data_IF_043517837014
#
_entry.id   IF_043517837014
#
_cell.length_a   1.000
_cell.length_b   1.000
_cell.length_c   1.000
_cell.angle_alpha   90.00
_cell.angle_beta   90.00
_cell.angle_gamma   90.00
#
_symmetry.space_group_name_H-M   'P 1'
#
loop_
_entity.id
_entity.type
_entity.pdbx_description
1 polymer ?
#
# COMPACT_ATOMS: atom_id res chain seq x y z
N UNK A 1 -12.94 -23.28 -12.75
CA UNK A 1 -13.75 -21.92 -13.19
C UNK A 1 -14.13 -21.91 -14.54
N UNK A 2 -14.93 -22.35 -14.93
CA UNK A 2 -15.43 -21.98 -16.46
C UNK A 2 -15.24 -20.11 -16.74
N UNK A 3 -14.76 -20.00 -17.93
CA UNK A 3 -14.43 -18.64 -18.26
C UNK A 3 -15.20 -18.65 -18.98
N UNK A 4 -16.34 -17.63 -19.35
CA UNK A 4 -17.45 -17.68 -19.87
C UNK A 4 -16.96 -16.13 -20.82
N UNK A 5 -16.43 -16.57 -22.06
CA UNK A 5 -15.95 -15.34 -22.97
C UNK A 5 -17.14 -14.18 -23.09
N UNK A 6 -17.23 -12.91 -23.27
CA UNK A 6 -17.84 -12.32 -23.51
C UNK A 6 -17.91 -11.75 -24.30
N UNK A 7 -19.40 -11.66 -25.23
CA UNK A 7 -19.76 -11.84 -26.66
C UNK A 7 -19.27 -10.22 -26.94
N UNK A 8 -18.60 -9.46 -25.85
CA UNK A 8 -17.78 -8.29 -26.70
C UNK A 8 -16.55 -8.01 -26.65
N UNK A 9 -16.02 -9.27 -26.58
CA UNK A 9 -14.61 -8.86 -26.33
C UNK A 9 -13.88 -8.61 -27.96
N UNK A 10 -13.27 -7.50 -27.97
CA UNK A 10 -12.50 -7.14 -29.42
C UNK A 10 -10.92 -7.40 -29.49
N UNK A 11 -10.69 -8.03 -28.03
CA UNK A 11 -9.54 -8.96 -28.39
C UNK A 11 -9.68 -9.60 -29.32
N UNK A 12 -8.37 -10.08 -30.04
CA UNK A 12 -7.88 -11.15 -30.96
C UNK A 12 -7.87 -12.49 -29.95
N UNK A 13 -8.16 -13.06 -30.49
CA UNK A 13 -7.97 -15.13 -30.20
C UNK A 13 -6.51 -15.40 -29.34
N UNK A 14 -5.53 -14.70 -30.05
CA UNK A 14 -3.98 -14.87 -29.52
C UNK A 14 -3.72 -13.73 -28.22
N UNK A 15 -4.43 -13.10 -27.73
CA UNK A 15 -4.59 -12.02 -26.40
C UNK A 15 -5.09 -13.16 -25.16
N UNK A 16 -6.08 -13.87 -25.56
CA UNK A 16 -6.27 -15.13 -24.62
C UNK A 16 -5.98 -15.72 -23.60
N UNK A 17 -4.95 -15.42 -22.62
CA UNK A 17 -3.93 -15.31 -22.15
C UNK A 17 -4.75 -16.54 -20.55
N UNK A 18 -4.03 -17.72 -20.46
CA UNK A 18 -4.81 -18.68 -19.98
C UNK A 18 -3.50 -18.44 -18.37
N UNK A 19 -4.03 -17.69 -17.50
CA UNK A 19 -3.44 -17.15 -16.06
C UNK A 19 -3.02 -18.25 -15.14
N UNK A 20 -4.17 -19.77 -15.64
CA UNK A 20 -3.51 -20.75 -14.67
C UNK A 20 -2.93 -21.48 -14.04
N UNK A 21 -1.85 -21.37 -15.24
CA UNK A 21 -0.18 -22.21 -15.01
C UNK A 21 1.03 -20.72 -14.84
N UNK A 22 1.01 -19.49 -14.39
CA UNK A 22 1.26 -18.57 -14.38
C UNK A 22 2.21 -18.57 -13.35
N UNK A 23 3.45 -18.01 -13.47
CA UNK A 23 4.44 -18.05 -12.20
C UNK A 23 4.19 -17.21 -11.45
N UNK A 24 4.22 -17.32 -10.05
CA UNK A 24 3.92 -15.60 -9.56
C UNK A 24 4.92 -14.49 -9.75
N UNK A 25 4.62 -13.71 -9.41
CA UNK A 25 4.90 -12.52 -10.04
C UNK A 25 6.94 -12.00 -9.09
N UNK A 26 7.60 -12.51 -9.50
CA UNK A 26 8.99 -12.01 -9.05
C UNK A 26 9.52 -11.19 -8.21
N UNK A 27 8.51 -9.38 -8.46
CA UNK A 27 8.50 -8.45 -7.78
C UNK A 27 7.54 -8.58 -6.40
N UNK A 28 6.48 -9.69 -6.11
CA UNK A 28 5.62 -9.66 -5.10
C UNK A 28 6.32 -9.68 -3.70
N UNK A 29 7.47 -10.54 -3.77
CA UNK A 29 8.38 -10.50 -2.52
C UNK A 29 8.74 -8.71 -2.13
N UNK A 30 9.37 -8.12 -3.11
CA UNK A 30 10.17 -6.66 -2.65
C UNK A 30 8.48 -6.28 -2.16
N UNK A 31 6.89 -6.60 -2.25
CA UNK A 31 5.74 -5.47 -1.68
C UNK A 31 5.78 -5.85 -0.61
N UNK A 32 6.12 -7.28 -0.67
CA UNK A 32 6.27 -7.85 1.15
C UNK A 32 7.20 -7.04 2.27
N UNK A 33 8.07 -5.98 1.96
CA UNK A 33 9.09 -5.26 2.58
C UNK A 33 7.74 -4.53 3.10
N UNK A 34 7.77 -4.80 4.51
CA UNK A 34 6.80 -4.12 5.22
C UNK A 34 6.87 -2.49 5.45
N UNK A 35 5.78 -2.37 4.57
CA UNK A 35 5.11 -0.99 4.10
C UNK A 35 4.67 -1.09 5.92
N UNK A 36 4.99 0.04 6.91
CA UNK A 36 4.75 -0.02 7.83
C UNK A 36 3.91 0.78 7.59
N UNK A 37 2.26 1.15 7.70
CA UNK A 37 1.63 1.25 7.31
C UNK A 37 0.59 2.19 8.49
N UNK A 38 0.88 2.67 8.90
CA UNK A 38 0.60 3.55 10.06
C UNK A 38 -1.03 3.98 10.10
N UNK A 39 -2.19 2.89 10.47
CA UNK A 39 -3.60 3.67 10.39
C UNK A 39 -3.75 4.91 11.05
N UNK A 40 -4.24 6.22 11.14
CA UNK A 40 -5.11 6.84 11.45
C UNK A 40 -6.46 7.27 12.11
N UNK A 41 -6.76 7.18 13.22
CA UNK A 41 -7.96 7.44 13.90
C UNK A 41 -8.98 7.90 12.55
N UNK A 42 -9.75 7.64 12.64
CA UNK A 42 -11.23 8.30 11.76
C UNK A 42 -11.50 9.97 11.85
N UNK A 43 -11.21 10.86 12.84
CA UNK A 43 -11.61 11.98 13.77
C UNK A 43 -10.05 12.52 13.43
N UNK A 44 -9.16 11.66 13.20
CA UNK A 44 -7.32 12.77 12.91
C UNK A 44 -7.44 12.64 11.66
N UNK A 45 -7.99 11.62 10.73
CA UNK A 45 -7.93 11.58 9.11
C UNK A 45 -8.34 12.42 8.67
N UNK A 46 -9.91 13.17 9.16
CA UNK A 46 -10.67 14.13 8.72
C UNK A 46 -10.27 15.62 9.41
N UNK A 47 -9.15 15.79 10.08
CA UNK A 47 -8.71 17.01 10.55
C UNK A 47 -7.00 17.05 9.49
N UNK A 48 -6.60 15.97 9.26
CA UNK A 48 -5.46 16.23 8.08
C UNK A 48 -5.27 15.41 7.10
N UNK A 49 -5.95 16.03 6.21
CA UNK A 49 -6.41 15.61 4.73
C UNK A 49 -4.99 15.14 3.97
N UNK A 50 -3.83 15.36 4.09
CA UNK A 50 -2.86 15.17 3.47
C UNK A 50 -1.54 14.51 4.43
N UNK A 51 -1.06 13.88 3.78
CA UNK A 51 0.23 13.64 4.04
C UNK A 51 1.55 14.33 4.87
N UNK A 52 1.36 15.43 4.01
CA UNK A 52 2.24 16.61 4.73
C UNK A 52 1.85 17.45 5.80
N UNK A 53 0.90 17.78 5.64
CA UNK A 53 -0.01 18.26 7.06
C UNK A 53 0.30 17.44 8.34
N UNK A 54 0.55 15.88 8.44
CA UNK A 54 0.48 15.52 9.02
C UNK A 54 1.87 15.24 9.67
N UNK A 55 2.46 15.46 8.43
CA UNK A 55 3.92 15.56 8.64
C UNK A 55 5.22 16.28 9.36
N UNK A 56 4.19 17.78 9.13
CA UNK A 56 5.02 19.01 9.51
C UNK A 56 4.24 19.01 10.83
N UNK A 57 3.01 18.90 11.33
CA UNK A 57 2.58 18.71 12.97
C UNK A 57 3.30 17.60 14.07
N UNK A 58 3.81 16.05 13.28
CA UNK A 58 4.75 15.60 14.00
C UNK A 58 5.90 15.83 14.20
N UNK A 59 6.37 16.79 13.35
CA UNK A 59 7.78 17.13 13.27
C UNK A 59 7.98 18.35 14.34
N UNK A 60 7.15 19.18 14.60
CA UNK A 60 6.57 20.08 15.59
C UNK A 60 6.96 19.86 16.91
N UNK A 61 6.02 18.77 16.79
CA UNK A 61 5.43 17.50 18.18
C UNK A 61 7.25 17.13 18.54
N UNK A 62 7.92 16.55 17.52
CA UNK A 62 9.15 16.20 17.92
C UNK A 62 9.97 17.17 18.50
N UNK A 63 10.34 18.53 18.08
CA UNK A 63 10.80 19.28 18.62
C UNK A 63 10.59 19.54 19.89
N UNK A 64 9.12 19.72 20.14
CA UNK A 64 8.53 20.17 21.88
C UNK A 64 8.85 19.25 22.84
N UNK A 65 8.66 17.67 22.31
CA UNK A 65 8.85 16.56 23.20
C UNK A 65 9.87 16.38 24.21
N UNK A 66 10.08 15.87 24.81
CA UNK A 66 11.54 15.51 25.92
C UNK A 66 11.78 14.30 25.29
N UNK A 67 13.20 14.43 24.84
CA UNK A 67 13.57 13.24 24.29
C UNK A 67 14.02 12.02 25.11
N UNK A 68 12.72 11.03 25.34
CA UNK A 68 12.65 9.79 25.65
C UNK A 68 13.07 8.73 24.88
N UNK A 69 14.65 8.86 24.77
CA UNK A 69 15.31 7.46 23.72
C UNK A 69 14.92 6.61 24.57
N UNK A 70 14.05 5.57 24.41
CA UNK A 70 14.09 4.56 24.08
C UNK A 70 14.62 3.98 22.61
N UNK A 71 15.94 4.07 22.58
CA UNK A 71 16.63 2.84 21.30
C UNK A 71 16.40 1.16 20.94
N UNK A 72 14.92 0.97 20.50
CA UNK A 72 14.66 -0.21 20.37
C UNK A 72 15.39 -0.85 18.67
N UNK A 73 16.14 -1.37 19.12
CA UNK A 73 17.06 -2.56 18.64
C UNK A 73 16.84 -3.23 17.20
N UNK A 74 16.87 -3.75 16.63
CA UNK A 74 16.85 -4.33 15.21
C UNK A 74 15.79 -4.97 14.35
#
# INVERSE_FOLDING_TARGET
MQIEHDKNDDLLPEYDLDFSKSKPNRFAEKYNGTVRRVGLAPDIADEFPTEESVNEALREYIKIKPQNREVRVP
#
